data_IF_710160014671
#
_entry.id   IF_710160014671
#
_cell.length_a   1.000
_cell.length_b   1.000
_cell.length_c   1.000
_cell.angle_alpha   90.00
_cell.angle_beta   90.00
_cell.angle_gamma   90.00
#
_symmetry.space_group_name_H-M   'P 1'
#
loop_
_entity.id
_entity.type
_entity.pdbx_description
1 polymer ?
#
# COMPACT_ATOMS: atom_id res chain seq x y z
N UNK A 1 101.42 -83.68 14.23
CA UNK A 1 101.98 -82.48 15.34
C UNK A 1 100.96 -81.57 15.05
N UNK A 2 101.28 -80.95 13.95
CA UNK A 2 100.79 -79.59 13.15
C UNK A 2 99.21 -79.62 13.45
N UNK A 3 98.56 -80.86 12.97
CA UNK A 3 96.96 -80.54 12.75
C UNK A 3 96.67 -80.83 14.18
N UNK A 4 96.96 -81.89 15.21
CA UNK A 4 96.27 -81.34 16.15
C UNK A 4 96.98 -79.88 16.98
N UNK A 5 97.38 -79.24 16.99
CA UNK A 5 97.99 -77.88 17.32
C UNK A 5 96.44 -76.74 16.38
N UNK A 6 96.68 -76.56 15.22
CA UNK A 6 95.26 -76.54 14.50
C UNK A 6 94.06 -76.44 15.24
N UNK A 7 93.60 -77.85 15.37
CA UNK A 7 92.24 -78.29 15.97
C UNK A 7 92.17 -77.83 17.15
N UNK A 8 93.16 -77.52 18.33
CA UNK A 8 93.15 -77.34 19.47
C UNK A 8 92.71 -75.64 19.69
N UNK A 9 93.42 -75.18 18.65
CA UNK A 9 93.04 -73.32 18.59
C UNK A 9 91.75 -73.55 17.64
N UNK A 10 91.88 -74.14 16.88
CA UNK A 10 90.28 -73.33 16.74
C UNK A 10 88.89 -74.12 17.16
N UNK A 11 89.18 -75.23 17.82
CA UNK A 11 88.36 -75.61 19.40
C UNK A 11 88.15 -74.48 20.27
N UNK A 12 89.60 -73.88 20.63
CA UNK A 12 89.46 -72.64 21.70
C UNK A 12 88.68 -71.43 21.21
N UNK A 13 88.94 -71.07 19.99
CA UNK A 13 88.60 -69.98 19.50
C UNK A 13 87.32 -70.51 18.95
N UNK A 14 86.54 -71.11 19.15
CA UNK A 14 85.47 -71.52 18.57
C UNK A 14 84.59 -71.37 20.34
N UNK A 15 85.10 -72.14 21.29
CA UNK A 15 84.30 -71.94 22.59
C UNK A 15 84.49 -70.24 23.08
N UNK A 16 85.89 -69.63 23.03
CA UNK A 16 85.88 -68.35 23.00
C UNK A 16 85.22 -67.53 22.26
N UNK A 17 84.85 -67.72 20.98
CA UNK A 17 83.84 -66.71 20.37
C UNK A 17 82.54 -66.88 20.67
N UNK A 18 82.24 -69.08 21.07
CA UNK A 18 81.10 -69.01 21.48
C UNK A 18 80.59 -68.05 22.85
N UNK A 19 81.47 -67.97 23.62
CA UNK A 19 81.04 -67.65 25.34
C UNK A 19 80.79 -66.07 25.17
N UNK A 20 81.95 -65.34 24.19
CA UNK A 20 81.94 -64.18 23.91
C UNK A 20 80.77 -63.41 23.24
N UNK A 21 80.07 -65.00 22.30
CA UNK A 21 78.66 -64.21 21.59
C UNK A 21 77.43 -63.99 22.48
N UNK A 22 77.41 -64.96 23.55
CA UNK A 22 76.31 -65.15 24.54
C UNK A 22 75.57 -63.88 25.04
N UNK A 23 76.81 -62.97 25.46
CA UNK A 23 75.39 -61.95 26.21
C UNK A 23 75.24 -61.03 24.82
N UNK A 24 75.92 -61.41 23.24
CA UNK A 24 74.80 -60.59 22.24
C UNK A 24 74.15 -61.14 21.78
N UNK A 25 73.94 -62.45 22.17
CA UNK A 25 72.41 -63.49 21.87
C UNK A 25 71.41 -63.28 22.48
N UNK A 26 72.22 -63.27 23.80
CA UNK A 26 70.72 -62.78 24.95
C UNK A 26 70.50 -61.25 24.88
N UNK A 27 70.83 -60.39 24.28
CA UNK A 27 70.42 -59.17 24.05
C UNK A 27 69.66 -58.63 22.74
N UNK A 28 70.19 -59.71 21.72
CA UNK A 28 69.87 -59.67 20.32
C UNK A 28 67.86 -60.33 20.73
N UNK A 29 68.43 -61.42 21.54
CA UNK A 29 66.72 -62.23 21.70
C UNK A 29 65.89 -61.55 22.77
N UNK A 30 66.35 -60.48 23.29
CA UNK A 30 65.70 -59.66 24.48
C UNK A 30 64.96 -58.51 23.39
N UNK A 31 65.71 -58.02 22.55
CA UNK A 31 65.44 -57.17 22.06
C UNK A 31 64.19 -57.66 21.13
N UNK A 32 64.43 -58.93 20.28
CA UNK A 32 63.59 -58.89 19.50
C UNK A 32 62.44 -59.36 20.24
N UNK A 33 62.17 -60.19 21.57
CA UNK A 33 60.88 -59.88 22.30
C UNK A 33 60.39 -58.83 22.63
N UNK A 34 60.97 -57.91 22.89
CA UNK A 34 60.64 -56.67 22.65
C UNK A 34 59.76 -56.51 21.75
N UNK A 35 60.67 -56.29 20.84
CA UNK A 35 60.14 -56.03 19.54
C UNK A 35 58.95 -56.95 19.07
N UNK A 36 58.63 -58.12 19.31
CA UNK A 36 57.20 -58.99 19.55
C UNK A 36 56.31 -58.56 20.23
N UNK A 37 56.54 -57.99 21.43
CA UNK A 37 55.71 -57.59 22.68
C UNK A 37 54.95 -56.27 22.13
N UNK A 38 55.91 -55.14 21.09
CA UNK A 38 55.39 -53.55 20.71
C UNK A 38 54.77 -54.28 19.57
N UNK A 39 55.32 -55.03 19.02
CA UNK A 39 54.62 -55.34 17.50
C UNK A 39 53.14 -55.98 18.27
N UNK A 40 53.09 -56.92 19.15
CA UNK A 40 51.85 -57.21 19.23
C UNK A 40 50.21 -56.57 20.21
N UNK A 41 51.09 -55.15 20.91
CA UNK A 41 50.56 -54.29 21.67
C UNK A 41 50.43 -53.31 20.57
N UNK A 42 50.63 -53.17 19.33
CA UNK A 42 50.94 -52.31 18.26
C UNK A 42 49.19 -52.79 17.59
N UNK A 43 49.36 -53.91 17.13
CA UNK A 43 48.21 -55.04 16.85
C UNK A 43 46.96 -54.65 17.07
N UNK A 44 46.70 -55.08 18.55
CA UNK A 44 46.00 -55.14 19.61
C UNK A 44 45.46 -53.74 19.51
N UNK A 45 46.51 -52.71 19.77
CA UNK A 45 45.90 -51.14 19.69
C UNK A 45 44.64 -50.80 18.17
N UNK A 46 45.34 -51.28 17.11
CA UNK A 46 44.96 -51.27 16.16
C UNK A 46 43.71 -52.12 16.03
N UNK A 47 43.33 -53.19 16.26
CA UNK A 47 42.39 -53.70 16.30
C UNK A 47 41.12 -53.61 17.35
N UNK A 48 41.78 -52.33 18.43
CA UNK A 48 40.71 -51.62 19.33
C UNK A 48 40.08 -50.39 18.89
N UNK A 49 41.15 -49.78 18.37
CA UNK A 49 40.62 -48.63 17.58
C UNK A 49 39.37 -48.73 16.11
N UNK A 50 40.17 -49.98 15.41
CA UNK A 50 39.10 -50.28 14.39
C UNK A 50 37.64 -50.60 15.06
N UNK A 51 37.30 -51.50 15.94
CA UNK A 51 36.52 -51.67 17.08
C UNK A 51 35.43 -50.50 17.22
N UNK A 52 36.59 -49.54 17.84
CA UNK A 52 36.19 -48.17 18.14
C UNK A 52 35.59 -47.51 17.53
N UNK A 53 36.28 -47.59 16.14
CA UNK A 53 35.84 -46.57 14.88
C UNK A 53 34.26 -47.49 14.34
N UNK A 54 34.16 -48.49 14.26
CA UNK A 54 33.16 -49.66 14.03
C UNK A 54 31.94 -48.88 14.74
N UNK A 55 32.18 -49.14 16.43
CA UNK A 55 30.93 -48.89 16.51
C UNK A 55 30.10 -47.64 17.14
N UNK A 56 31.06 -46.15 16.72
CA UNK A 56 31.31 -45.13 16.12
C UNK A 56 30.15 -44.86 15.25
N UNK A 57 30.81 -45.60 13.88
CA UNK A 57 30.12 -45.34 12.72
C UNK A 57 28.68 -45.77 13.19
N UNK A 58 28.66 -47.14 13.66
CA UNK A 58 27.16 -47.42 14.06
C UNK A 58 26.54 -46.51 14.86
N UNK A 59 27.07 -45.99 15.93
CA UNK A 59 26.40 -45.05 16.80
C UNK A 59 25.65 -43.81 15.86
N UNK A 60 26.47 -43.17 14.93
CA UNK A 60 26.20 -42.29 14.77
C UNK A 60 24.99 -42.67 13.25
N UNK A 61 25.34 -43.75 12.59
CA UNK A 61 24.18 -43.88 11.79
C UNK A 61 22.70 -44.50 12.30
N UNK A 62 22.88 -45.24 13.55
CA UNK A 62 21.25 -45.55 14.29
C UNK A 62 20.75 -43.49 14.94
N UNK A 63 21.85 -42.76 15.17
CA UNK A 63 21.28 -41.43 15.83
C UNK A 63 20.29 -40.77 14.57
N UNK A 64 21.80 -41.11 13.29
CA UNK A 64 21.12 -40.23 12.17
C UNK A 64 19.69 -41.10 11.79
N UNK A 65 19.68 -42.17 11.82
CA UNK A 65 18.68 -42.67 11.20
C UNK A 65 16.92 -42.09 12.18
N UNK A 66 17.70 -42.30 13.59
CA UNK A 66 16.61 -41.84 14.80
C UNK A 66 16.03 -40.56 14.63
N UNK A 67 17.28 -39.53 13.99
CA UNK A 67 16.50 -38.38 13.66
C UNK A 67 15.99 -38.27 12.41
N UNK A 68 16.30 -38.68 11.35
CA UNK A 68 15.58 -38.76 10.13
C UNK A 68 13.65 -38.76 10.16
N UNK A 69 13.80 -40.45 11.20
CA UNK A 69 12.42 -40.63 11.19
C UNK A 69 11.91 -40.01 12.05
N UNK A 70 12.13 -38.73 13.28
CA UNK A 70 11.51 -37.69 13.69
C UNK A 70 10.95 -36.83 13.07
N UNK A 71 12.11 -36.38 11.95
CA UNK A 71 12.25 -35.24 11.10
C UNK A 71 11.20 -35.25 9.94
N UNK A 72 10.91 -36.10 9.24
CA UNK A 72 10.10 -36.27 8.22
C UNK A 72 9.15 -35.93 8.50
N UNK A 73 8.15 -36.95 9.31
CA UNK A 73 7.14 -36.55 9.70
C UNK A 73 6.79 -34.60 10.61
N UNK A 74 7.78 -34.44 11.10
CA UNK A 74 8.18 -33.13 11.16
C UNK A 74 7.85 -32.19 9.92
N UNK A 75 8.34 -32.09 9.28
CA UNK A 75 8.32 -31.58 8.42
C UNK A 75 6.99 -31.52 7.26
N UNK A 76 6.18 -32.91 7.62
CA UNK A 76 5.24 -33.33 6.45
C UNK A 76 4.07 -32.69 7.74
N UNK A 77 4.32 -32.03 9.12
CA UNK A 77 3.45 -31.36 9.71
C UNK A 77 3.13 -30.06 9.66
N UNK A 78 4.64 -29.58 9.45
CA UNK A 78 4.73 -28.11 8.91
C UNK A 78 4.07 -27.88 7.45
N UNK A 79 4.35 -28.28 6.61
CA UNK A 79 3.69 -28.29 5.48
C UNK A 79 2.21 -28.56 5.43
N UNK A 80 1.68 -29.34 5.78
CA UNK A 80 0.31 -29.60 6.28
C UNK A 80 -0.12 -28.39 6.88
N UNK A 81 0.23 -27.60 8.12
CA UNK A 81 0.08 -26.97 9.22
C UNK A 81 0.46 -25.89 7.81
N UNK A 82 1.11 -25.26 7.23
CA UNK A 82 1.19 -24.04 5.91
C UNK A 82 -0.02 -24.24 5.28
N UNK A 83 -0.48 -24.96 4.40
CA UNK A 83 -0.96 -25.31 3.61
C UNK A 83 -2.66 -25.40 3.94
N UNK A 84 -2.84 -25.63 5.53
CA UNK A 84 -4.15 -25.48 6.44
C UNK A 84 -4.44 -24.30 6.43
N UNK A 85 -3.15 -23.35 7.00
CA UNK A 85 -3.27 -21.88 6.90
C UNK A 85 -3.20 -20.78 6.00
N UNK A 86 -2.71 -21.09 4.91
CA UNK A 86 -3.04 -20.61 3.43
C UNK A 86 -4.42 -21.04 2.95
N UNK A 87 -5.52 -21.92 3.14
CA UNK A 87 -6.42 -22.39 2.77
C UNK A 87 -7.70 -21.35 3.50
N UNK A 88 -7.16 -21.16 5.45
CA UNK A 88 -8.15 -20.57 6.40
C UNK A 88 -7.76 -19.16 5.82
N UNK A 89 -6.84 -18.48 5.55
CA UNK A 89 -6.84 -17.21 5.21
C UNK A 89 -7.73 -16.75 3.78
N UNK A 90 -7.44 -17.91 2.48
CA UNK A 90 -7.95 -17.90 1.15
C UNK A 90 -9.28 -17.28 2.01
N UNK A 91 -10.11 -18.57 2.88
CA UNK A 91 -11.88 -18.50 3.30
C UNK A 91 -11.78 -17.19 3.87
N UNK A 92 -11.17 -16.80 5.08
CA UNK A 92 -11.42 -15.68 5.84
C UNK A 92 -11.57 -14.18 4.94
N UNK A 93 -10.80 -13.86 3.93
CA UNK A 93 -10.66 -13.44 2.75
C UNK A 93 -11.63 -13.06 1.38
N UNK A 94 -11.89 -14.20 1.45
CA UNK A 94 -13.27 -14.40 0.38
C UNK A 94 -14.36 -14.44 1.11
N UNK A 95 -14.76 -14.62 2.48
CA UNK A 95 -15.68 -14.43 3.08
C UNK A 95 -15.78 -12.76 3.47
N UNK A 96 -14.69 -11.69 4.10
CA UNK A 96 -14.12 -10.60 3.97
C UNK A 96 -14.76 -9.85 2.72
N UNK A 97 -14.40 -10.77 1.62
CA UNK A 97 -15.30 -9.50 0.71
C UNK A 97 -16.29 -9.99 0.14
N UNK A 98 -17.26 -10.89 0.60
CA UNK A 98 -18.05 -11.43 0.44
C UNK A 98 -19.24 -10.70 1.30
N UNK A 99 -18.43 -10.43 2.30
CA UNK A 99 -19.29 -9.28 3.53
C UNK A 99 -19.48 -8.08 3.11
N UNK A 100 -18.03 -7.14 2.79
CA UNK A 100 -18.13 -6.08 2.20
C UNK A 100 -18.75 -5.61 1.02
N UNK A 101 -18.97 -7.39 -0.16
CA UNK A 101 -19.95 -6.75 -1.20
C UNK A 101 -21.51 -6.59 -0.98
N UNK A 102 -21.72 -7.51 0.24
CA UNK A 102 -23.19 -7.46 0.76
C UNK A 102 -23.54 -6.23 1.30
N UNK A 103 -22.28 -5.75 2.21
CA UNK A 103 -22.73 -4.23 3.30
C UNK A 103 -23.10 -3.22 2.47
N UNK A 104 -22.05 -3.10 0.72
CA UNK A 104 -22.25 -2.22 -0.20
C UNK A 104 -23.45 -2.07 -0.91
N UNK A 105 -23.76 -3.46 -1.19
CA UNK A 105 -25.21 -3.67 -1.68
C UNK A 105 -26.60 -2.90 -1.11
N UNK A 106 -26.81 -3.62 0.38
CA UNK A 106 -27.32 -2.86 1.53
C UNK A 106 -27.40 -1.21 1.52
N UNK A 107 -26.19 -0.99 1.33
CA UNK A 107 -26.12 0.52 1.63
C UNK A 107 -26.58 1.11 -0.12
N UNK A 108 -26.28 0.86 -0.87
CA UNK A 108 -26.86 1.16 -2.15
C UNK A 108 -28.25 1.09 -2.19
N UNK A 109 -28.99 -0.21 -1.93
CA UNK A 109 -30.34 -0.52 -1.72
C UNK A 109 -30.96 0.43 -0.56
N UNK A 110 -30.44 1.07 0.45
CA UNK A 110 -30.60 1.45 1.33
C UNK A 110 -30.86 3.33 0.90
N UNK A 111 -29.69 3.81 -0.03
CA UNK A 111 -29.84 4.87 -0.37
C UNK A 111 -30.57 5.04 -1.21
N UNK A 112 -30.92 4.04 -2.50
CA UNK A 112 -32.21 4.53 -3.47
C UNK A 112 -33.81 4.15 -3.37
N UNK A 113 -33.95 3.51 -1.77
CA UNK A 113 -35.28 3.72 -0.62
C UNK A 113 -35.61 5.20 -0.68
N UNK A 114 -34.39 5.50 0.19
CA UNK A 114 -34.78 7.05 0.66
C UNK A 114 -34.64 8.44 -0.69
N UNK A 115 -33.86 7.97 -1.58
CA UNK A 115 -34.13 8.74 -2.96
C UNK A 115 -35.72 8.37 -3.15
N UNK A 116 -36.22 7.70 -3.76
CA UNK A 116 -37.28 7.05 -4.22
C UNK A 116 -38.38 7.81 -2.99
N UNK A 117 -38.35 7.96 -1.45
CA UNK A 117 -38.95 8.37 -0.89
C UNK A 117 -38.99 9.37 -0.79
N UNK A 118 -38.00 10.59 -0.73
CA UNK A 118 -38.02 12.04 -0.81
C UNK A 118 -38.56 12.17 -1.93
N UNK A 119 -38.79 11.80 -3.41
CA UNK A 119 -39.39 12.40 -4.54
C UNK A 119 -40.52 12.01 -4.43
N UNK A 120 -41.42 10.63 -3.74
CA UNK A 120 -42.61 10.77 -2.98
C UNK A 120 -43.21 11.74 -2.01
N UNK A 121 -42.17 12.17 -1.64
CA UNK A 121 -42.82 13.21 -0.41
C UNK A 121 -42.73 14.72 -1.21
N UNK A 122 -41.55 15.27 -2.44
CA UNK A 122 -41.77 16.44 -2.95
C UNK A 122 -42.98 16.15 -3.83
N UNK A 123 -43.64 15.11 -4.61
CA UNK A 123 -44.66 14.61 -5.34
C UNK A 123 -46.09 15.07 -4.35
N UNK A 124 -46.19 14.50 -3.30
CA UNK A 124 -47.00 14.62 -2.08
C UNK A 124 -47.33 16.36 -1.46
N UNK A 125 -46.49 17.09 -1.27
CA UNK A 125 -46.00 18.32 -1.04
C UNK A 125 -46.79 19.42 -2.77
N UNK A 126 -46.75 18.99 -3.76
CA UNK A 126 -47.27 19.67 -4.73
C UNK A 126 -48.73 19.33 -5.26
N UNK A 127 -48.99 18.22 -4.40
CA UNK A 127 -50.62 17.74 -4.56
C UNK A 127 -51.14 18.50 -3.54
N UNK A 128 -50.50 18.47 -2.10
CA UNK A 128 -51.37 19.45 -1.12
C UNK A 128 -51.26 20.76 -1.17
N UNK A 129 -50.04 21.51 -1.81
CA UNK A 129 -50.25 22.48 -2.66
C UNK A 129 -51.96 22.79 -3.48
N UNK A 130 -51.42 22.37 -4.19
CA UNK A 130 -52.93 22.10 -5.24
C UNK A 130 -54.54 22.06 -4.68
N UNK A 131 -54.55 21.11 -3.51
CA UNK A 131 -55.79 20.81 -3.06
C UNK A 131 -55.97 22.18 -1.90
N UNK A 132 -54.76 23.31 -1.22
CA UNK A 132 -55.31 24.39 -0.45
C UNK A 132 -56.15 25.07 -1.35
N UNK A 133 -55.36 25.15 -2.71
CA UNK A 133 -56.02 26.44 -3.85
C UNK A 133 -57.18 26.52 -3.65
N UNK A 134 -57.76 25.31 -3.89
CA UNK A 134 -59.54 25.22 -4.29
C UNK A 134 -60.06 24.76 -2.86
N UNK A 135 -61.15 25.87 -2.45
CA UNK A 135 -61.88 26.12 -1.44
C UNK A 135 -62.30 24.40 -1.01
N UNK A 136 -63.19 23.79 -2.12
CA UNK A 136 -64.00 22.10 -2.07
C UNK A 136 -62.72 21.41 -1.66
N UNK A 137 -61.42 21.82 -2.14
CA UNK A 137 -59.86 20.38 -1.58
C UNK A 137 -59.87 20.79 -0.06
N UNK A 138 -60.10 21.59 0.54
CA UNK A 138 -59.39 22.16 1.94
C UNK A 138 -59.69 20.80 2.74
N UNK A 139 -61.24 19.83 3.13
CA UNK A 139 -60.63 18.51 3.84
C UNK A 139 -59.65 17.39 3.32
N UNK A 140 -60.06 17.62 2.17
CA UNK A 140 -58.81 16.34 1.24
C UNK A 140 -57.49 17.28 2.29
N UNK A 141 -57.45 18.11 1.35
CA UNK A 141 -55.59 18.78 2.02
C UNK A 141 -55.21 18.75 3.06
N UNK A 142 -56.27 18.80 4.29
CA UNK A 142 -55.92 19.21 5.76
C UNK A 142 -55.53 17.30 5.90
N UNK A 143 -56.39 16.54 5.52
CA UNK A 143 -56.00 14.79 5.95
C UNK A 143 -54.37 14.36 4.86
N UNK A 144 -54.50 14.84 3.87
CA UNK A 144 -53.17 14.98 3.47
C UNK A 144 -51.86 15.20 3.79
N UNK A 145 -51.49 16.46 4.35
CA UNK A 145 -51.07 17.08 5.27
C UNK A 145 -50.59 16.51 6.31
N UNK A 146 -51.81 15.61 7.18
CA UNK A 146 -51.67 15.00 8.59
C UNK A 146 -51.07 13.58 8.29
N UNK A 147 -51.24 13.15 7.29
CA UNK A 147 -50.33 11.77 6.31
C UNK A 147 -48.95 11.89 6.14
N UNK A 148 -49.03 13.52 5.30
CA UNK A 148 -47.71 13.64 4.86
C UNK A 148 -46.68 14.03 6.07
N UNK A 149 -47.32 14.67 7.03
CA UNK A 149 -46.25 15.05 8.53
C UNK A 149 -45.90 13.45 9.18
N UNK A 150 -46.16 12.70 9.22
CA UNK A 150 -46.44 11.03 9.57
C UNK A 150 -45.07 10.83 9.02
N UNK A 151 -45.14 10.96 7.47
CA UNK A 151 -44.65 10.10 6.75
C UNK A 151 -42.61 10.58 6.59
N UNK A 152 -43.33 12.16 6.63
CA UNK A 152 -41.72 12.70 6.64
C UNK A 152 -41.37 12.83 8.19
N UNK A 153 -41.73 12.55 9.74
CA UNK A 153 -41.00 12.54 10.49
C UNK A 153 -40.32 10.94 10.79
N UNK A 154 -40.85 9.88 10.10
CA UNK A 154 -40.52 8.64 9.90
C UNK A 154 -39.13 8.56 9.14
N UNK A 155 -39.04 9.30 7.85
CA UNK A 155 -38.31 9.34 6.95
C UNK A 155 -36.98 10.27 7.54
N UNK A 156 -37.29 11.42 8.16
CA UNK A 156 -36.48 12.26 9.04
C UNK A 156 -35.88 10.88 10.17
N UNK A 157 -36.37 10.16 10.65
CA UNK A 157 -35.46 9.59 11.29
C UNK A 157 -34.44 8.44 10.84
N UNK A 158 -35.72 8.22 9.80
CA UNK A 158 -34.89 7.04 9.08
C UNK A 158 -33.42 7.49 8.30
N UNK A 159 -33.57 8.47 7.82
CA UNK A 159 -32.18 9.40 7.27
C UNK A 159 -30.96 9.60 8.55
N UNK A 160 -31.65 10.18 9.26
CA UNK A 160 -30.41 10.43 10.66
C UNK A 160 -29.81 9.02 11.05
N UNK A 161 -30.78 7.91 11.31
CA UNK A 161 -30.05 6.61 11.63
C UNK A 161 -28.85 6.14 10.48
N UNK A 162 -29.51 6.27 8.86
CA UNK A 162 -28.85 6.20 7.65
C UNK A 162 -27.33 7.05 7.89
N UNK A 163 -27.61 8.42 8.18
CA UNK A 163 -26.19 9.17 7.67
C UNK A 163 -25.59 9.22 9.11
N UNK A 164 -25.89 8.86 10.43
CA UNK A 164 -25.10 8.87 11.97
C UNK A 164 -24.82 7.83 12.02
N UNK A 165 -25.24 6.90 12.06
CA UNK A 165 -25.12 5.68 12.28
C UNK A 165 -24.58 4.92 11.54
N UNK A 166 -24.82 4.29 10.21
CA UNK A 166 -24.32 3.81 9.21
C UNK A 166 -23.23 4.43 8.06
N UNK A 167 -23.22 5.63 8.53
CA UNK A 167 -22.20 6.43 7.54
C UNK A 167 -22.58 6.81 6.09
N UNK A 168 -24.08 6.55 6.01
CA UNK A 168 -24.60 6.72 4.68
C UNK A 168 -24.64 8.07 4.34
N UNK A 169 -24.01 8.97 3.66
CA UNK A 169 -23.88 10.65 3.57
C UNK A 169 -24.36 10.33 1.97
N UNK A 170 -25.42 11.09 1.88
CA UNK A 170 -26.46 11.08 0.81
C UNK A 170 -26.29 11.61 -0.30
N UNK A 171 -24.84 12.51 -0.70
CA UNK A 171 -24.26 13.04 -1.10
C UNK A 171 -23.16 12.40 -2.09
N UNK A 172 -23.94 12.41 -3.70
CA UNK A 172 -22.43 11.32 -4.50
C UNK A 172 -21.80 12.44 -5.00
N UNK A 173 -21.76 13.64 -4.11
CA UNK A 173 -20.83 14.51 -4.36
C UNK A 173 -19.36 13.77 -4.13
N UNK A 174 -18.17 14.16 -4.68
CA UNK A 174 -17.50 13.27 -4.35
C UNK A 174 -16.48 14.58 -3.08
N UNK A 175 -16.33 14.64 -1.90
CA UNK A 175 -15.73 15.53 -1.19
C UNK A 175 -14.75 16.09 -1.91
N UNK A 176 -14.44 17.30 -2.46
CA UNK A 176 -13.81 17.66 -3.60
C UNK A 176 -13.15 18.38 -2.43
N UNK A 177 -12.04 19.39 -2.36
CA UNK A 177 -10.78 19.44 -2.04
C UNK A 177 -10.23 20.75 -2.57
N UNK A 178 -10.51 21.85 -2.90
CA UNK A 178 -10.20 22.23 -3.75
C UNK A 178 -10.07 23.83 -3.63
N UNK A 179 -9.02 24.47 -4.56
CA UNK A 179 -9.71 26.14 -4.41
C UNK A 179 -9.92 26.90 -5.70
N UNK A 180 -9.82 27.81 -5.79
CA UNK A 180 -10.67 28.69 -6.51
C UNK A 180 -9.33 29.27 -7.75
N UNK A 181 -9.94 29.18 -8.94
CA UNK A 181 -8.69 29.39 -10.38
C UNK A 181 -7.68 31.04 -9.49
N UNK A 182 -8.31 31.99 -9.40
CA UNK A 182 -7.48 32.68 -8.94
C UNK A 182 -7.02 32.72 -7.58
N UNK A 183 -6.77 31.60 -6.79
CA UNK A 183 -5.79 31.55 -5.60
C UNK A 183 -4.38 31.83 -5.82
N UNK A 184 -3.87 32.67 -5.21
CA UNK A 184 -2.27 33.07 -5.96
C UNK A 184 -1.37 32.33 -4.80
N UNK A 185 -0.77 32.05 -5.03
CA UNK A 185 0.79 30.97 -5.39
C UNK A 185 1.73 31.43 -4.98
N UNK A 186 2.79 32.09 -3.91
CA UNK A 186 3.77 32.34 -3.97
C UNK A 186 5.14 31.44 -4.41
N UNK A 187 5.58 31.87 -5.77
CA UNK A 187 6.38 30.62 -5.98
C UNK A 187 8.23 30.77 -5.59
N UNK A 188 8.90 29.80 -6.25
CA UNK A 188 10.23 30.28 -5.46
C UNK A 188 11.23 31.22 -5.40
N UNK A 189 10.58 31.94 -6.70
CA UNK A 189 11.56 33.52 -7.25
C UNK A 189 10.49 34.42 -6.69
N UNK A 190 10.13 33.91 -5.57
CA UNK A 190 9.09 35.79 -4.92
C UNK A 190 8.09 36.11 -6.03
N UNK A 191 8.07 35.43 -7.02
CA UNK A 191 6.95 36.15 -7.78
C UNK A 191 5.58 35.14 -7.31
N UNK A 192 4.57 35.64 -7.79
CA UNK A 192 2.86 34.82 -7.24
C UNK A 192 1.89 34.65 -9.29
N UNK A 193 1.78 33.39 -8.55
CA UNK A 193 0.86 32.88 -10.07
C UNK A 193 -0.41 32.04 -9.26
N UNK A 194 -1.27 32.76 -10.21
CA UNK A 194 -2.97 31.58 -9.75
C UNK A 194 -2.32 30.30 -10.03
N UNK A 195 -3.21 29.80 -9.00
CA UNK A 195 -3.41 28.12 -9.07
C UNK A 195 -3.72 27.55 -10.54
N UNK A 196 -4.44 28.49 -11.60
CA UNK A 196 -4.99 27.76 -12.93
C UNK A 196 -3.47 28.35 -13.81
N UNK A 197 -2.51 28.57 -13.41
CA UNK A 197 -1.68 28.91 -14.30
C UNK A 197 -0.32 27.99 -13.77
N UNK A 198 -0.33 27.33 -12.28
CA UNK A 198 0.97 26.79 -12.14
C UNK A 198 0.94 25.20 -12.84
N UNK A 199 1.82 25.04 -12.93
CA UNK A 199 2.04 23.99 -14.06
C UNK A 199 3.18 22.84 -13.01
N UNK A 200 2.76 21.21 -13.64
CA UNK A 200 3.18 19.79 -12.71
C UNK A 200 4.84 20.41 -12.81
N UNK A 201 6.62 20.53 -12.06
CA UNK A 201 7.38 20.63 -11.62
C UNK A 201 8.04 22.45 -11.39
N UNK A 202 6.82 22.82 -11.60
CA UNK A 202 6.68 24.21 -10.35
C UNK A 202 7.51 23.88 -8.93
N UNK A 203 8.13 25.29 -8.85
CA UNK A 203 8.50 25.54 -7.34
C UNK A 203 8.03 26.40 -6.45
N UNK A 204 7.24 26.23 -5.51
CA UNK A 204 6.65 26.85 -4.62
C UNK A 204 7.51 27.69 -3.58
N UNK A 205 7.59 28.72 -2.57
CA UNK A 205 8.34 29.46 -1.94
C UNK A 205 9.03 28.80 -0.88
N UNK A 206 7.78 27.82 -0.54
CA UNK A 206 8.92 26.86 0.49
C UNK A 206 10.15 25.73 0.28
N UNK A 207 9.89 25.67 -1.28
CA UNK A 207 10.89 24.76 -2.16
C UNK A 207 10.39 23.38 -1.81
N UNK A 208 8.76 23.41 -2.00
CA UNK A 208 7.71 22.22 -2.37
C UNK A 208 8.43 22.13 -3.90
N UNK A 209 7.97 21.00 -4.57
CA UNK A 209 7.75 20.75 -5.84
C UNK A 209 6.31 20.45 -6.15
N UNK A 210 5.57 21.02 -7.31
CA UNK A 210 4.49 20.40 -7.25
C UNK A 210 4.43 19.35 -8.21
N UNK A 211 3.81 18.39 -7.69
CA UNK A 211 4.14 17.05 -8.18
C UNK A 211 2.93 16.24 -9.36
N UNK A 212 1.86 17.36 -8.66
CA UNK A 212 0.80 16.91 -9.38
C UNK A 212 -0.35 18.05 -9.26
N UNK A 213 -1.36 18.42 -10.53
CA UNK A 213 -2.42 19.58 -10.87
C UNK A 213 -3.57 18.67 -10.91
N UNK A 214 -4.65 18.95 -10.01
CA UNK A 214 -6.00 18.51 -10.26
C UNK A 214 -6.87 19.41 -11.08
N UNK A 215 -7.87 19.33 -12.29
CA UNK A 215 -8.97 20.19 -12.76
C UNK A 215 -10.02 19.41 -12.20
N UNK A 216 -11.04 20.17 -11.37
CA UNK A 216 -11.96 19.13 -11.16
C UNK A 216 -13.40 20.30 -11.14
N UNK A 217 -14.53 19.26 -11.33
CA UNK A 217 -16.12 20.26 -11.20
C UNK A 217 -16.37 20.83 -9.96
N UNK A 218 -16.86 22.18 -10.13
CA UNK A 218 -17.53 22.69 -9.31
C UNK A 218 -18.66 22.00 -8.61
N UNK A 219 -19.44 21.49 -9.28
CA UNK A 219 -20.55 21.54 -9.44
C UNK A 219 -21.04 20.64 -8.02
N UNK A 220 -22.16 21.75 -6.97
CA UNK A 220 -22.61 21.18 -5.92
C UNK A 220 -21.51 21.50 -4.62
N UNK A 221 -20.93 21.62 -5.06
CA UNK A 221 -19.63 21.91 -3.72
C UNK A 221 -19.91 23.15 -2.90
N UNK A 222 -19.67 23.78 -1.85
CA UNK A 222 -19.70 24.51 -1.01
C UNK A 222 -18.29 25.55 -0.99
N UNK A 223 -18.40 26.64 -1.55
CA UNK A 223 -17.15 27.48 -0.67
C UNK A 223 -17.22 28.11 0.20
N UNK A 224 -16.07 28.68 0.52
CA UNK A 224 -15.54 29.69 1.51
C UNK A 224 -14.74 30.74 1.29
N UNK A 225 -15.11 31.70 1.88
CA UNK A 225 -13.62 32.42 1.81
C UNK A 225 -12.66 32.31 3.83
N UNK A 226 -11.85 32.22 3.29
CA UNK A 226 -10.83 32.20 4.46
C UNK A 226 -10.15 33.43 4.68
N UNK A 227 -10.24 33.96 5.79
CA UNK A 227 -9.20 35.49 6.05
C UNK A 227 -9.69 36.59 5.20
N UNK A 228 -10.80 36.31 4.65
CA UNK A 228 -10.77 37.46 3.29
C UNK A 228 -9.99 37.31 2.12
N UNK A 229 -9.26 36.15 2.14
CA UNK A 229 -7.89 36.24 0.60
C UNK A 229 -8.08 35.00 0.10
N UNK A 230 -8.42 33.49 0.55
CA UNK A 230 -8.82 32.65 -0.40
C UNK A 230 -9.89 31.81 0.21
N UNK A 231 -9.81 31.65 -1.05
CA UNK A 231 -11.49 31.09 -1.77
C UNK A 231 -11.02 29.44 -1.95
N UNK A 232 -11.99 28.63 -1.38
CA UNK A 232 -12.03 27.30 -1.13
C UNK A 232 -13.21 26.41 -0.24
N UNK A 233 -12.97 24.97 -1.25
CA UNK A 233 -14.10 24.36 -0.70
C UNK A 233 -14.22 23.92 0.58
N UNK A 234 -15.34 23.84 1.38
CA UNK A 234 -15.64 23.55 2.93
C UNK A 234 -15.01 22.65 3.35
N UNK A 235 -14.75 20.92 2.37
CA UNK A 235 -14.15 20.26 3.41
C UNK A 235 -12.60 20.02 3.33
N UNK A 236 -12.13 21.01 2.36
CA UNK A 236 -10.10 21.17 2.89
C UNK A 236 -9.95 20.78 3.83
N UNK A 237 -8.69 20.67 4.03
CA UNK A 237 -8.06 20.76 4.91
C UNK A 237 -7.13 22.03 5.76
N UNK A 238 -7.50 22.24 6.92
CA UNK A 238 -6.24 23.98 6.67
C UNK A 238 -5.85 23.71 8.28
N UNK A 239 -4.50 24.10 8.45
CA UNK A 239 -3.40 24.00 9.60
C UNK A 239 -4.23 25.28 10.65
N UNK A 240 -4.66 24.79 12.07
CA UNK A 240 -5.54 25.87 12.71
C UNK A 240 -5.10 25.71 14.17
N UNK A 241 -4.40 26.51 14.75
CA UNK A 241 -3.47 26.20 16.38
C UNK A 241 -3.10 24.40 16.50
N UNK A 242 -2.52 24.51 15.65
CA UNK A 242 -1.60 23.31 15.65
C UNK A 242 -2.23 21.95 15.34
N UNK A 243 -3.97 22.46 14.93
CA UNK A 243 -4.89 21.15 14.62
C UNK A 243 -5.17 21.13 13.12
N UNK A 244 -5.65 19.99 12.82
CA UNK A 244 -5.88 19.97 10.93
C UNK A 244 -7.47 20.03 11.15
N UNK A 245 -8.11 21.13 10.76
CA UNK A 245 -9.32 21.05 10.40
C UNK A 245 -10.09 21.03 9.55
N UNK A 246 -12.08 20.96 9.45
CA UNK A 246 -11.79 21.25 7.60
C UNK A 246 -12.07 22.91 7.71
N UNK A 247 -12.30 23.15 6.17
CA UNK A 247 -12.18 24.83 6.45
C UNK A 247 -13.31 25.32 6.63
N UNK A 248 -14.79 24.65 6.62
CA UNK A 248 -16.08 25.23 7.30
C UNK A 248 -15.88 25.31 9.00
N UNK A 249 -15.11 24.60 9.80
CA UNK A 249 -15.07 24.37 11.08
C UNK A 249 -13.76 25.85 11.82
N UNK A 250 -12.99 26.02 10.51
CA UNK A 250 -12.39 27.27 10.89
C UNK A 250 -12.98 28.58 11.53
N UNK A 251 -13.09 29.34 12.62
CA UNK A 251 -13.25 30.73 12.97
C UNK A 251 -13.70 31.27 11.95
N UNK A 252 -12.42 32.04 10.82
CA UNK A 252 -12.24 32.77 10.29
C UNK A 252 -12.90 32.81 8.84
N UNK A 253 -13.53 31.11 9.14
CA UNK A 253 -14.19 31.06 7.16
C UNK A 253 -15.71 31.25 6.98
N UNK A 254 -15.95 32.24 5.95
CA UNK A 254 -16.88 33.01 5.70
C UNK A 254 -17.74 31.80 4.14
N UNK A 255 -19.10 31.48 4.42
CA UNK A 255 -19.35 30.61 3.49
C UNK A 255 -20.37 31.88 2.47
N UNK A 256 -19.59 31.29 1.19
CA UNK A 256 -20.08 31.76 -0.18
C UNK A 256 -21.24 31.43 -0.60
N UNK A 257 -22.86 32.40 -0.70
CA UNK A 257 -23.58 31.79 -0.95
C UNK A 257 -23.22 31.09 -2.30
N UNK A 258 -24.47 30.00 -2.77
CA UNK A 258 -24.10 29.29 -3.76
C UNK A 258 -24.42 30.28 -5.08
N UNK A 259 -25.36 31.22 -5.36
CA UNK A 259 -25.84 32.10 -6.54
C UNK A 259 -24.62 33.04 -6.87
N UNK A 260 -23.65 33.41 -5.63
CA UNK A 260 -22.71 34.54 -5.86
C UNK A 260 -21.24 33.45 -6.21
N UNK A 261 -21.20 31.82 -6.13
CA UNK A 261 -20.33 31.79 -6.77
C UNK A 261 -20.37 30.74 -8.08
N UNK A 262 -19.62 31.62 -9.23
CA UNK A 262 -20.37 30.66 -10.50
C UNK A 262 -18.98 30.07 -11.56
N UNK A 263 -17.94 29.93 -10.96
CA UNK A 263 -17.08 29.11 -11.51
C UNK A 263 -17.07 27.68 -11.82
N UNK A 264 -17.01 27.13 -13.28
CA UNK A 264 -17.59 25.86 -13.62
C UNK A 264 -16.28 24.63 -12.90
N UNK A 265 -15.06 25.16 -12.55
CA UNK A 265 -14.05 24.18 -12.27
C UNK A 265 -13.12 25.09 -10.52
N UNK A 266 -12.66 24.11 -10.15
CA UNK A 266 -11.71 24.45 -9.21
C UNK A 266 -10.34 23.31 -9.18
N UNK A 267 -9.51 24.10 -8.40
CA UNK A 267 -8.01 23.59 -9.11
C UNK A 267 -7.60 23.03 -7.40
N UNK A 268 -6.78 21.98 -7.07
CA UNK A 268 -5.85 21.44 -6.13
C UNK A 268 -4.61 21.02 -6.30
N UNK A 269 -3.25 20.62 -6.03
CA UNK A 269 -2.02 20.54 -6.40
C UNK A 269 -1.64 19.42 -5.44
N UNK A 270 -1.23 18.60 -5.84
CA UNK A 270 -0.44 17.68 -4.91
C UNK A 270 1.25 18.38 -4.48
N UNK A 271 2.33 18.51 -3.86
CA UNK A 271 2.94 18.46 -3.72
C UNK A 271 3.69 17.43 -2.54
N UNK A 272 5.09 17.71 -3.05
CA UNK A 272 6.63 16.97 -2.04
C UNK A 272 6.57 16.93 -0.90
N UNK A 273 6.17 18.21 -0.63
CA UNK A 273 5.63 18.57 1.06
C UNK A 273 4.34 17.97 1.74
N UNK A 274 3.77 18.08 0.88
CA UNK A 274 2.14 17.28 1.32
C UNK A 274 1.35 18.27 2.06
N UNK A 275 1.58 19.54 1.94
CA UNK A 275 1.31 20.98 2.78
C UNK A 275 1.26 21.86 1.21
N UNK A 276 0.50 22.76 1.56
CA UNK A 276 0.44 24.04 0.64
C UNK A 276 0.36 25.41 1.26
N UNK A 277 1.01 26.50 1.04
CA UNK A 277 1.23 27.87 1.67
C UNK A 277 0.82 28.75 0.85
N UNK A 278 -0.63 29.41 1.59
CA UNK A 278 -1.28 30.31 0.97
C UNK A 278 -1.43 31.58 1.95
N UNK A 279 -0.82 32.89 1.56
CA UNK A 279 -0.90 33.83 2.59
C UNK A 279 -0.47 33.17 4.49
N UNK A 280 0.08 32.44 4.76
CA UNK A 280 0.93 32.44 5.62
C UNK A 280 0.01 30.71 6.03
N UNK A 281 -1.16 30.79 5.56
CA UNK A 281 -2.09 29.81 6.23
C UNK A 281 -1.90 27.98 5.54
N UNK A 282 -1.83 27.08 6.12
CA UNK A 282 -1.36 25.88 5.85
C UNK A 282 -2.24 25.17 5.34
N UNK A 283 -2.68 25.10 4.35
CA UNK A 283 -3.44 23.39 3.78
C UNK A 283 -2.93 22.19 3.80
N UNK A 284 -3.39 20.88 3.46
CA UNK A 284 -3.02 19.54 2.88
C UNK A 284 -3.15 20.22 1.64
N UNK A 285 -2.16 19.69 1.32
CA UNK A 285 -2.14 18.77 -0.81
C UNK A 285 -3.59 17.81 -0.94
N UNK A 286 -3.83 17.45 -1.99
CA UNK A 286 -4.90 16.74 -2.72
C UNK A 286 -4.89 15.17 -1.73
N UNK A 287 -3.85 15.11 -1.45
CA UNK A 287 -3.94 13.29 -0.86
C UNK A 287 -3.71 13.57 1.02
N UNK A 288 -4.29 14.84 1.25
CA UNK A 288 -4.08 15.14 3.06
C UNK A 288 -3.69 14.26 3.98
N UNK A 289 -2.57 13.66 3.31
CA UNK A 289 -1.56 13.07 4.51
C UNK A 289 -0.68 14.23 5.58
N UNK A 290 -1.68 13.31 6.71
CA UNK A 290 -0.87 14.17 7.56
C UNK A 290 -0.97 13.02 9.37
N UNK A 291 -0.30 13.47 10.06
CA UNK A 291 0.04 12.39 11.22
C UNK A 291 -0.04 11.31 11.16
N UNK A 292 -1.78 10.46 11.79
CA UNK A 292 -1.88 9.73 11.15
C UNK A 292 -1.58 8.52 10.22
N UNK A 293 -2.03 9.34 8.87
CA UNK A 293 -2.13 9.16 7.93
C UNK A 293 -1.15 8.88 6.66
N UNK A 294 -0.22 9.66 7.82
CA UNK A 294 1.45 9.80 6.99
C UNK A 294 1.97 8.40 7.68
N UNK A 295 1.76 7.96 8.43
CA UNK A 295 2.07 6.59 9.38
C UNK A 295 1.43 5.28 8.30
N UNK A 296 0.45 5.28 8.38
CA UNK A 296 -0.36 4.93 7.70
C UNK A 296 0.37 4.13 6.22
N UNK A 297 0.28 5.56 5.42
CA UNK A 297 0.88 5.23 4.37
C UNK A 297 2.25 5.17 3.87
N UNK A 298 3.75 5.45 4.85
CA UNK A 298 5.08 5.08 5.10
C UNK A 298 4.72 3.49 5.28
N UNK A 299 4.21 3.21 6.30
CA UNK A 299 3.93 1.58 6.19
C UNK A 299 3.21 0.74 5.04
N UNK A 300 2.57 1.52 4.48
CA UNK A 300 1.86 0.56 3.04
C UNK A 300 3.14 0.86 1.76
N UNK A 301 4.01 1.11 2.08
CA UNK A 301 5.11 1.51 1.18
C UNK A 301 6.22 0.56 0.79
N UNK A 302 6.87 -0.54 0.30
CA UNK A 302 8.04 -1.43 0.06
C UNK A 302 9.59 -0.53 0.40
N UNK A 303 9.90 -1.58 1.67
CA UNK A 303 10.97 -0.57 2.84
C UNK A 303 12.31 -0.61 1.34
N UNK A 304 12.41 -0.95 0.42
CA UNK A 304 13.38 -0.71 -0.73
C UNK A 304 13.12 0.85 -1.60
N UNK A 305 12.02 1.10 -1.13
CA UNK A 305 12.18 2.83 -1.98
C UNK A 305 12.29 3.63 -0.58
N UNK A 306 12.26 3.69 0.63
CA UNK A 306 12.56 4.90 1.43
C UNK A 306 14.11 4.31 2.43
N UNK A 307 15.11 6.18 1.93
CA UNK A 307 16.38 6.26 2.76
C UNK A 307 15.44 6.41 4.12
N UNK A 308 16.31 6.11 5.32
CA UNK A 308 16.12 6.27 6.82
C UNK A 308 15.43 7.64 7.33
N UNK A 309 15.14 8.49 6.91
CA UNK A 309 14.99 9.92 7.20
C UNK A 309 13.09 10.19 6.64
N UNK A 310 12.69 10.09 8.34
CA UNK A 310 11.21 10.73 8.05
C UNK A 310 10.76 12.03 7.20
N UNK A 311 11.80 12.83 7.01
CA UNK A 311 11.20 13.79 6.21
C UNK A 311 11.68 13.91 4.71
N UNK A 312 12.58 13.07 4.43
CA UNK A 312 13.19 12.46 3.11
C UNK A 312 12.04 11.36 2.71
N UNK A 313 11.36 10.47 3.85
CA UNK A 313 10.46 9.95 3.32
C UNK A 313 9.16 10.45 3.04
N UNK A 314 8.62 11.75 3.52
CA UNK A 314 7.32 12.29 3.33
C UNK A 314 7.78 13.04 1.60
N UNK A 315 8.91 13.19 1.72
CA UNK A 315 9.46 14.03 0.39
C UNK A 315 9.24 13.39 -0.71
N UNK A 316 9.05 11.73 -0.44
CA UNK A 316 9.33 10.91 -1.36
C UNK A 316 7.88 10.02 -1.80
N UNK A 317 7.04 10.48 -1.24
CA UNK A 317 5.66 9.64 -0.98
C UNK A 317 4.70 9.49 -2.07
N UNK A 318 4.72 10.71 -2.81
CA UNK A 318 4.37 10.85 -4.11
C UNK A 318 4.97 10.12 -5.30
N UNK A 319 6.34 9.34 -5.35
CA UNK A 319 6.91 8.55 -6.39
C UNK A 319 6.24 7.35 -5.87
N UNK A 320 5.68 7.36 -4.82
CA UNK A 320 5.10 5.59 -4.50
C UNK A 320 3.67 5.77 -4.43
N UNK A 321 2.85 7.01 -5.13
CA UNK A 321 1.59 7.35 -4.88
C UNK A 321 0.92 7.68 -5.90
N UNK A 322 1.63 8.25 -6.99
CA UNK A 322 1.88 8.93 -8.08
C UNK A 322 1.50 7.98 -9.01
N UNK A 323 0.74 7.77 -9.88
CA UNK A 323 0.79 7.01 -11.75
C UNK A 323 -0.02 7.50 -12.23
N UNK A 324 0.35 7.47 -13.72
CA UNK A 324 -0.25 7.99 -14.89
C UNK A 324 0.72 7.66 -16.10
N UNK A 325 -0.50 7.95 -17.45
CA UNK A 325 -0.41 7.51 -18.24
C UNK A 325 0.38 8.64 -19.52
N UNK A 326 0.60 8.21 -20.53
CA UNK A 326 1.24 9.05 -21.76
C UNK A 326 0.28 9.52 -22.12
N UNK A 327 0.50 10.94 -22.47
CA UNK A 327 -0.49 11.50 -23.47
C UNK A 327 -1.68 11.02 -24.09
N UNK A 328 -1.07 10.19 -25.04
CA UNK A 328 -2.03 9.67 -26.43
C UNK A 328 -2.48 8.49 -25.67
N UNK A 329 -2.44 8.08 -24.50
CA UNK A 329 -3.23 7.13 -24.24
C UNK A 329 -4.38 7.05 -24.54
N UNK A 330 -5.12 5.27 -25.23
CA UNK A 330 -6.47 5.60 -25.77
C UNK A 330 -7.50 5.61 -24.65
N UNK A 331 -8.55 6.49 -24.38
CA UNK A 331 -10.01 6.02 -23.11
C UNK A 331 -11.06 5.94 -23.98
N UNK A 332 -12.02 5.20 -23.69
CA UNK A 332 -13.15 4.58 -24.65
C UNK A 332 -14.28 5.16 -23.78
N UNK A 333 -15.04 5.69 -24.78
CA UNK A 333 -15.83 6.35 -24.21
C UNK A 333 -17.62 5.50 -24.26
N UNK A 334 -18.46 5.79 -23.94
CA UNK A 334 -19.83 5.39 -23.80
C UNK A 334 -20.60 5.26 -24.97
N UNK A 335 -20.69 5.69 -25.91
CA UNK A 335 -21.20 5.98 -27.12
C UNK A 335 -20.30 5.15 -27.65
N UNK A 336 -18.97 4.81 -27.60
CA UNK A 336 -18.50 3.80 -28.82
C UNK A 336 -16.76 4.15 -29.17
N UNK A 337 -17.29 5.85 -29.17
CA UNK A 337 -15.57 6.75 -29.56
C UNK A 337 -14.88 6.38 -28.45
N UNK A 338 -13.54 6.97 -28.70
CA UNK A 338 -12.69 6.96 -28.16
C UNK A 338 -11.49 8.49 -28.29
N UNK A 339 -10.93 8.80 -26.99
CA UNK A 339 -9.71 9.86 -26.87
C UNK A 339 -8.25 9.81 -26.26
N UNK A 340 -7.79 10.41 -26.95
CA UNK A 340 -6.55 10.06 -25.88
C UNK A 340 -6.59 10.89 -24.56
N UNK A 341 -6.05 10.84 -23.59
CA UNK A 341 -6.31 10.77 -22.02
C UNK A 341 -6.44 12.07 -22.02
N UNK A 342 -5.73 12.72 -22.48
CA UNK A 342 -5.01 14.47 -22.36
C UNK A 342 -6.35 15.14 -22.85
N UNK A 343 -7.33 14.33 -23.69
CA UNK A 343 -8.09 15.03 -24.54
C UNK A 343 -9.58 14.89 -23.86
N UNK A 344 -9.36 14.60 -22.82
CA UNK A 344 -10.56 13.99 -21.96
C UNK A 344 -11.28 15.15 -21.53
N UNK A 345 -12.60 15.20 -20.94
CA UNK A 345 -12.98 16.48 -20.70
C UNK A 345 -13.82 16.05 -19.41
N UNK A 346 -13.76 17.15 -18.73
CA UNK A 346 -14.64 17.04 -17.69
C UNK A 346 -16.04 16.99 -18.20
N UNK A 347 -17.18 15.74 -17.49
CA UNK A 347 -18.33 15.44 -18.03
C UNK A 347 -18.36 14.19 -19.11
N UNK A 348 -17.24 13.70 -19.37
CA UNK A 348 -16.97 12.64 -20.35
C UNK A 348 -17.65 11.56 -20.01
N UNK A 349 -18.86 10.56 -20.45
CA UNK A 349 -19.42 9.65 -20.17
C UNK A 349 -18.38 8.61 -20.37
N UNK A 350 -17.53 7.45 -19.72
CA UNK A 350 -17.08 6.66 -19.96
C UNK A 350 -17.51 5.35 -20.25
N UNK A 351 -16.76 4.07 -20.82
CA UNK A 351 -17.65 3.00 -21.47
C UNK A 351 -17.87 2.26 -20.34
N UNK A 352 -16.84 2.67 -19.04
CA UNK A 352 -17.57 2.18 -17.90
C UNK A 352 -18.53 2.59 -17.07
N UNK A 353 -19.13 3.16 -17.40
CA UNK A 353 -20.33 4.59 -17.29
C UNK A 353 -20.39 5.39 -16.31
N UNK A 354 -19.09 5.43 -15.58
CA UNK A 354 -18.73 6.62 -15.08
C UNK A 354 -18.40 8.29 -16.22
N UNK A 355 -18.70 9.09 -15.14
CA UNK A 355 -18.62 10.40 -15.58
C UNK A 355 -17.55 11.03 -15.07
N UNK A 356 -16.53 11.58 -16.14
CA UNK A 356 -15.34 12.18 -15.60
C UNK A 356 -15.27 13.44 -14.81
N UNK A 357 -15.22 13.15 -13.61
CA UNK A 357 -15.49 14.88 -12.47
C UNK A 357 -14.37 15.76 -12.56
N UNK A 358 -13.00 14.82 -13.14
CA UNK A 358 -12.00 15.81 -12.67
C UNK A 358 -10.75 15.14 -13.79
N UNK A 359 -9.54 15.90 -13.57
CA UNK A 359 -8.10 15.43 -14.44
C UNK A 359 -7.38 15.66 -13.69
N UNK A 360 -6.33 14.90 -14.02
CA UNK A 360 -5.09 14.72 -13.38
C UNK A 360 -3.60 14.94 -14.36
N UNK A 361 -2.75 15.76 -14.12
CA UNK A 361 -1.81 16.03 -14.15
C UNK A 361 -0.33 16.05 -13.73
N UNK A 362 0.78 14.88 -14.34
CA UNK A 362 1.33 14.30 -12.88
C UNK A 362 2.73 14.22 -13.83
N UNK A 363 3.54 15.25 -12.96
CA UNK A 363 5.44 15.55 -13.19
C UNK A 363 5.50 13.83 -13.09
N UNK A 364 6.63 13.97 -14.44
CA UNK A 364 7.19 12.35 -14.79
C UNK A 364 8.28 11.83 -14.49
N UNK A 365 8.94 12.65 -13.85
CA UNK A 365 10.40 12.50 -13.75
C UNK A 365 10.37 12.51 -12.10
N UNK A 366 9.21 12.33 -11.72
CA UNK A 366 9.21 12.00 -10.15
C UNK A 366 8.58 10.82 -9.93
N UNK A 367 8.13 10.32 -10.83
CA UNK A 367 7.09 8.71 -10.71
C UNK A 367 8.43 8.03 -10.65
N UNK A 368 8.92 6.65 -9.13
CA UNK A 368 9.19 5.77 -9.56
C UNK A 368 8.44 4.46 -10.69
N UNK A 369 9.30 4.03 -11.81
CA UNK A 369 9.05 2.90 -12.90
C UNK A 369 8.75 2.73 -14.02
N UNK A 370 8.82 4.05 -14.64
CA UNK A 370 8.24 4.25 -16.11
C UNK A 370 9.24 4.96 -16.71
N UNK A 371 10.88 4.52 -16.06
CA UNK A 371 11.93 5.26 -16.82
C UNK A 371 12.12 4.05 -18.09
N UNK A 372 11.33 4.30 -19.10
CA UNK A 372 11.78 3.21 -20.50
C UNK A 372 12.64 4.65 -20.58
N UNK A 373 13.96 4.62 -20.47
CA UNK A 373 15.06 5.86 -21.51
C UNK A 373 14.70 5.67 -23.46
N UNK A 374 14.25 7.04 -24.05
CA UNK A 374 14.08 6.77 -25.28
C UNK A 374 12.74 6.87 -25.39
N UNK A 375 12.20 8.11 -25.81
CA UNK A 375 11.03 8.31 -26.54
C UNK A 375 9.85 9.20 -26.16
N UNK A 376 9.91 10.83 -25.80
CA UNK A 376 8.82 12.06 -25.86
C UNK A 376 8.79 12.67 -25.08
N UNK A 377 8.72 14.39 -25.76
CA UNK A 377 9.10 15.05 -25.14
C UNK A 377 8.31 15.40 -24.29
N UNK A 378 6.97 14.73 -23.66
CA UNK A 378 6.20 14.92 -23.12
C UNK A 378 6.19 15.33 -21.45
N UNK A 379 6.86 16.07 -21.07
CA UNK A 379 6.96 15.96 -19.30
C UNK A 379 5.78 15.52 -18.06
N UNK A 380 4.53 15.58 -19.17
CA UNK A 380 3.56 15.33 -18.02
C UNK A 380 2.84 14.15 -18.08
N UNK A 381 2.49 13.17 -17.10
CA UNK A 381 1.65 11.99 -17.58
C UNK A 381 0.34 12.39 -16.95
N UNK A 382 -0.85 11.69 -17.31
CA UNK A 382 -2.44 12.18 -16.74
C UNK A 382 -3.16 10.98 -16.47
N UNK A 383 -4.03 11.36 -16.12
CA UNK A 383 -4.99 10.67 -15.29
C UNK A 383 -6.26 11.05 -14.87
N UNK A 384 -6.88 10.16 -14.73
CA UNK A 384 -8.82 10.49 -14.56
C UNK A 384 -9.20 10.49 -13.12
N UNK A 385 -10.10 11.40 -12.61
CA UNK A 385 -11.04 11.03 -11.48
C UNK A 385 -12.01 11.10 -11.77
N UNK A 386 -12.85 9.65 -11.88
CA UNK A 386 -14.68 8.94 -12.14
C UNK A 386 -15.41 8.88 -11.18
N UNK A 387 -16.41 9.14 -11.19
CA UNK A 387 -17.70 8.86 -10.30
C UNK A 387 -17.53 7.27 -9.85
N UNK A 388 -17.36 6.17 -10.97
CA UNK A 388 -17.28 4.93 -9.87
C UNK A 388 -15.95 4.81 -10.38
N UNK A 389 -14.88 5.09 -9.89
CA UNK A 389 -13.45 4.81 -9.86
C UNK A 389 -13.28 3.87 -11.32
N UNK A 390 -13.77 3.53 -11.92
CA UNK A 390 -12.73 3.10 -13.51
C UNK A 390 -13.11 3.47 -14.42
N UNK A 391 -12.19 3.20 -15.03
CA UNK A 391 -12.33 3.72 -16.87
C UNK A 391 -11.67 2.81 -17.89
N UNK A 392 -11.55 2.08 -18.46
CA UNK A 392 -11.13 1.07 -19.65
C UNK A 392 -10.15 1.89 -20.43
N UNK A 393 -8.91 1.36 -20.52
CA UNK A 393 -7.63 1.70 -21.45
C UNK A 393 -6.95 0.28 -22.07
N UNK A 394 -6.70 0.50 -23.45
CA UNK A 394 -6.10 -0.60 -23.60
C UNK A 394 -6.39 -2.27 -23.92
N UNK A 395 -8.12 -2.01 -23.91
CA UNK A 395 -8.47 -3.52 -23.32
C UNK A 395 -8.39 -3.71 -21.55
N UNK A 396 -8.29 -3.29 -20.78
CA UNK A 396 -8.36 -3.59 -19.54
C UNK A 396 -9.01 -2.29 -18.67
N UNK A 397 -9.55 -2.32 -18.00
CA UNK A 397 -10.64 -1.56 -16.75
C UNK A 397 -9.41 -1.46 -16.20
N UNK A 398 -8.85 0.40 -15.48
CA UNK A 398 -8.00 0.25 -14.67
C UNK A 398 -9.08 1.75 -13.53
N UNK A 399 -8.62 1.57 -12.77
CA UNK A 399 -8.79 2.30 -11.57
C UNK A 399 -8.63 3.72 -11.75
N UNK A 400 -8.96 4.75 -10.68
CA UNK A 400 -8.87 6.22 -10.91
C UNK A 400 -7.62 6.32 -10.32
N UNK A 401 -7.16 7.76 -10.43
CA UNK A 401 -5.68 8.45 -9.92
C UNK A 401 -6.20 8.06 -7.79
N UNK A 402 -7.42 7.96 -7.49
CA UNK A 402 -7.65 8.25 -5.78
C UNK A 402 -7.58 6.98 -5.17
N UNK A 403 -7.44 5.83 -6.16
CA UNK A 403 -8.04 4.12 -5.87
C UNK A 403 -6.38 4.13 -4.98
N UNK A 404 -5.57 4.69 -5.13
CA UNK A 404 -3.88 4.46 -4.55
C UNK A 404 -3.77 4.63 -3.22
N UNK A 405 -4.36 6.03 -2.98
CA UNK A 405 -4.47 6.91 -1.21
C UNK A 405 -5.91 5.94 -0.54
N UNK A 406 -6.85 6.21 -1.83
CA UNK A 406 -8.31 5.45 -0.78
C UNK A 406 -7.95 3.86 -0.15
N UNK A 407 -7.29 3.02 -0.79
CA UNK A 407 -7.02 1.87 -0.15
C UNK A 407 -5.73 2.03 1.25
N UNK A 408 -5.18 2.91 0.69
CA UNK A 408 -4.74 3.00 1.98
C UNK A 408 -5.27 3.98 3.56
N UNK A 409 -5.45 4.90 3.18
CA UNK A 409 -6.18 5.52 4.20
C UNK A 409 -7.70 5.33 4.21
#
# INVERSE_FOLDING_TARGET
>A
TSENFQYCIQDVQKGVAGESMQPLNYLVSGVTGALTIIGSSIQKTREFINILRKNIRKFAEDVLHKILNVMIPLQSLFISLSDMLGKTQGIMTAGLYAFLGMYDTLKSLLGSIVELTVVMLMAMVIIIVGLWSIPIGWPAAASASAIYVVFALLLSILVVFLTEVMGIKSSSVPKLRCFDKDTLLKMADDTYKKIVDVNVGDMLANKTLVTAKMKVDAAGLRMFVLDDTVTVSECHIVLYQGQWIPVRDHPLAVEILKDDYSEPFLYCLNTSSKEIIINDITFTDWDEIYEKSLTAVINSVPQNIFIKDIKEQKANIHKYLDTGFESDTVVYLFDGTNKSIKDVQIGDKLSTRGIVYGIVEIEKDTILGNLKEGEKEDKSLYHLLVTNKLFETKGKIIRDYNDKIDSII
#
